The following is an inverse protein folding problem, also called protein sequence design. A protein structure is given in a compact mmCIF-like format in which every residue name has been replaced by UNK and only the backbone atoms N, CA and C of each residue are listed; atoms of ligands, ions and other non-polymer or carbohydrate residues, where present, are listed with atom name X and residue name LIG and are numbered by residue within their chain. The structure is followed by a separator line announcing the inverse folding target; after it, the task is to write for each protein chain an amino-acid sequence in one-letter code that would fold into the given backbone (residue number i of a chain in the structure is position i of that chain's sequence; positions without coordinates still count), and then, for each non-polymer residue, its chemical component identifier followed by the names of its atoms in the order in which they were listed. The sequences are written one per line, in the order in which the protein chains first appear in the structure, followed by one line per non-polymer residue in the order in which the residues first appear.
data_IF_770677070721
#
_entry.id   IF_770677070721
#
_cell.length_a   1.000
_cell.length_b   1.000
_cell.length_c   1.000
_cell.angle_alpha   90.00
_cell.angle_beta   90.00
_cell.angle_gamma   90.00
#
_symmetry.space_group_name_H-M   'P 1'
#
loop_
_entity.id
_entity.type
_entity.pdbx_description
1 polymer ?
#
# COMPACT_ATOMS: atom_id res chain seq x y z
N UNK A 1 17.93 -5.95 -3.19
CA UNK A 1 18.84 -5.55 -1.74
C UNK A 1 17.97 -4.94 -0.86
N UNK A 2 18.73 -5.01 0.34
CA UNK A 2 17.91 -4.84 1.63
C UNK A 2 19.66 -4.93 2.75
N UNK A 3 19.89 -4.28 3.01
CA UNK A 3 20.40 -3.52 4.46
C UNK A 3 20.43 -4.29 5.49
N UNK A 4 19.20 -4.27 5.82
CA UNK A 4 18.78 -4.74 6.99
C UNK A 4 18.64 -6.30 7.17
N UNK A 5 18.50 -7.13 5.60
CA UNK A 5 18.51 -8.42 5.70
C UNK A 5 16.79 -8.81 5.69
N UNK A 6 16.19 -8.19 5.95
CA UNK A 6 14.71 -8.10 6.44
C UNK A 6 13.94 -8.58 5.15
N UNK A 7 13.31 -9.68 5.06
CA UNK A 7 12.77 -10.08 3.48
C UNK A 7 11.29 -9.63 3.13
N UNK A 8 10.68 -9.33 3.99
CA UNK A 8 9.51 -7.91 4.13
C UNK A 8 9.53 -7.06 3.06
N UNK A 9 11.14 -6.44 3.29
CA UNK A 9 11.13 -4.90 2.80
C UNK A 9 10.99 -5.35 0.64
N UNK A 10 11.73 -6.76 0.13
CA UNK A 10 11.47 -7.30 -0.91
C UNK A 10 10.53 -7.85 -1.87
N UNK A 11 9.41 -7.83 -1.62
CA UNK A 11 8.52 -8.12 -2.16
C UNK A 11 8.53 -7.90 -3.88
N UNK A 12 8.24 -6.72 -3.73
CA UNK A 12 7.86 -5.83 -5.15
C UNK A 12 9.44 -6.17 -6.17
N UNK A 13 10.49 -5.91 -5.58
CA UNK A 13 11.94 -6.53 -6.38
C UNK A 13 11.57 -8.06 -6.85
N UNK A 14 11.14 -8.70 -6.03
CA UNK A 14 10.93 -10.08 -6.42
C UNK A 14 9.93 -10.72 -7.48
N UNK A 15 8.51 -10.18 -7.36
CA UNK A 15 7.56 -9.76 -8.45
C UNK A 15 8.04 -9.43 -10.08
N UNK A 16 8.92 -8.75 -9.42
CA UNK A 16 9.51 -7.59 -11.30
C UNK A 16 10.58 -8.09 -11.33
N UNK A 17 11.02 -9.37 -10.79
CA UNK A 17 11.83 -10.65 -11.69
C UNK A 17 13.30 -10.08 -11.38
N UNK A 18 13.84 -9.40 -10.44
CA UNK A 18 15.08 -9.01 -10.45
C UNK A 18 15.57 -10.02 -9.73
N UNK A 19 17.21 -10.15 -10.34
CA UNK A 19 17.79 -11.48 -10.57
C UNK A 19 18.71 -11.90 -9.01
N UNK A 20 18.39 -11.58 -7.85
CA UNK A 20 19.38 -11.16 -6.67
C UNK A 20 18.55 -12.17 -5.68
N UNK A 21 17.43 -12.76 -6.06
CA UNK A 21 16.67 -13.71 -5.01
C UNK A 21 17.22 -15.41 -5.27
N UNK A 22 18.25 -15.50 -4.73
CA UNK A 22 18.98 -16.58 -4.80
C UNK A 22 17.98 -17.70 -3.88
N UNK A 23 17.39 -18.85 -3.70
CA UNK A 23 17.10 -19.91 -3.48
C UNK A 23 15.65 -19.97 -3.41
N UNK A 24 14.90 -18.36 -3.94
CA UNK A 24 13.69 -18.14 -4.24
C UNK A 24 12.77 -19.05 -5.38
N UNK A 25 11.84 -19.36 -5.69
CA UNK A 25 11.10 -19.78 -6.84
C UNK A 25 11.81 -18.98 -7.64
N UNK A 26 11.76 -19.40 -9.06
CA UNK A 26 11.55 -18.30 -10.35
C UNK A 26 10.58 -17.65 -10.28
N UNK A 27 10.28 -16.29 -10.24
CA UNK A 27 9.13 -15.85 -11.53
C UNK A 27 9.26 -16.18 -13.03
N UNK A 28 7.98 -16.65 -13.54
CA UNK A 28 8.12 -17.27 -14.36
C UNK A 28 7.19 -16.24 -15.69
N UNK A 29 6.85 -15.17 -15.04
CA UNK A 29 6.00 -14.17 -15.87
C UNK A 29 6.05 -12.29 -14.77
N UNK A 30 7.01 -12.05 -14.83
CA UNK A 30 7.38 -10.99 -13.73
C UNK A 30 6.79 -9.63 -13.92
N UNK A 31 5.78 -8.92 -13.28
CA UNK A 31 5.17 -7.99 -13.68
C UNK A 31 6.20 -6.86 -14.18
N UNK A 32 5.47 -6.18 -15.51
CA UNK A 32 6.43 -5.15 -15.74
C UNK A 32 6.58 -4.07 -14.39
N UNK A 33 7.34 -3.16 -14.38
CA UNK A 33 7.85 -2.24 -13.77
C UNK A 33 6.87 -1.13 -13.90
N UNK A 34 6.65 -0.87 -15.13
CA UNK A 34 5.82 0.33 -15.42
C UNK A 34 4.77 -0.23 -14.74
N UNK A 35 3.62 -1.02 -14.83
CA UNK A 35 2.65 -1.85 -14.10
C UNK A 35 2.67 -1.77 -12.69
N UNK A 36 3.47 -1.31 -11.27
CA UNK A 36 3.50 -1.04 -10.22
C UNK A 36 3.40 0.31 -9.93
N UNK A 37 2.74 0.90 -8.76
CA UNK A 37 2.42 1.92 -8.43
C UNK A 37 2.42 1.91 -6.57
N UNK A 38 3.62 2.84 -6.11
CA UNK A 38 3.79 2.85 -4.96
C UNK A 38 3.49 4.31 -3.95
N UNK A 39 2.71 4.25 -3.17
CA UNK A 39 1.93 5.39 -2.48
C UNK A 39 2.76 4.99 -1.28
N UNK A 40 2.61 6.43 -0.37
CA UNK A 40 2.94 6.70 0.74
C UNK A 40 4.26 6.19 1.12
N UNK A 41 5.05 6.46 0.34
CA UNK A 41 6.85 6.11 0.78
C UNK A 41 7.17 7.55 1.68
N UNK A 42 7.91 6.72 2.68
CA UNK A 42 8.76 7.26 3.66
C UNK A 42 10.16 7.21 4.18
N UNK A 43 9.94 6.06 4.12
CA UNK A 43 11.30 5.20 4.58
C UNK A 43 11.95 4.02 3.16
N UNK A 44 12.99 4.78 3.19
CA UNK A 44 13.20 3.54 1.65
C UNK A 44 15.41 3.82 1.91
N UNK A 45 15.78 2.48 2.16
CA UNK A 45 17.46 2.83 2.11
C UNK A 45 17.90 2.92 0.86
N UNK A 46 18.99 3.57 1.18
CA UNK A 46 20.14 4.39 0.02
C UNK A 46 19.98 3.01 -1.04
N UNK A 47 20.08 1.35 -1.09
CA UNK A 47 20.29 1.02 -2.20
C UNK A 47 18.92 0.18 -2.91
N UNK A 48 17.77 0.97 -2.07
CA UNK A 48 16.69 0.69 -2.67
C UNK A 48 16.12 2.16 -3.25
N UNK A 49 16.42 3.23 -2.72
CA UNK A 49 16.11 4.32 -3.00
C UNK A 49 16.65 4.47 -4.97
N UNK A 50 17.54 3.96 -4.71
CA UNK A 50 18.42 3.65 -6.19
C UNK A 50 18.22 3.41 -7.23
N UNK A 51 17.99 1.94 -6.94
CA UNK A 51 17.07 0.92 -7.33
C UNK A 51 15.70 1.05 -8.18
N UNK A 52 14.89 1.99 -7.39
CA UNK A 52 13.48 2.78 -7.29
C UNK A 52 13.97 3.93 -8.15
N UNK A 53 14.99 4.76 -8.33
CA UNK A 53 15.15 5.94 -9.07
C UNK A 53 15.72 5.82 -10.50
N UNK A 54 16.26 4.69 -10.56
CA UNK A 54 16.34 3.45 -12.52
C UNK A 54 15.40 2.67 -12.62
N UNK A 55 14.25 3.00 -11.46
CA UNK A 55 12.99 2.15 -12.49
C UNK A 55 12.11 2.48 -13.26
N UNK A 56 11.02 2.08 -13.71
CA UNK A 56 9.85 2.51 -14.30
C UNK A 56 8.74 2.48 -13.52
N UNK A 57 8.53 1.83 -11.86
CA UNK A 57 7.37 1.79 -10.92
C UNK A 57 7.02 3.80 -10.75
N UNK A 58 5.74 3.39 -10.86
CA UNK A 58 5.12 4.78 -10.24
C UNK A 58 5.64 4.63 -8.49
N UNK A 59 6.14 5.94 -8.38
CA UNK A 59 6.24 5.73 -6.93
C UNK A 59 5.87 7.59 -6.55
N UNK A 60 4.99 7.54 -5.24
CA UNK A 60 4.49 8.29 -4.49
C UNK A 60 4.50 8.53 -3.29
N UNK A 61 5.64 9.50 -2.69
CA UNK A 61 5.90 9.21 -1.36
C UNK A 61 5.19 10.54 -0.52
N UNK A 62 5.29 10.52 0.78
CA UNK A 62 4.49 11.32 1.28
C UNK A 62 4.46 13.09 0.93
N UNK A 63 5.38 13.12 0.55
CA UNK A 63 5.76 14.87 0.10
C UNK A 63 4.76 15.08 -0.76
N UNK A 64 5.10 14.49 -1.97
CA UNK A 64 4.06 14.27 -3.17
C UNK A 64 2.65 14.15 -2.83
N UNK A 65 2.47 13.36 -2.19
CA UNK A 65 1.00 13.35 -1.07
C UNK A 65 0.33 14.68 -0.51
N UNK A 66 1.19 15.05 0.17
CA UNK A 66 0.95 16.32 0.71
C UNK A 66 1.07 17.76 0.09
N UNK A 67 1.97 17.36 -1.40
CA UNK A 67 1.90 18.71 -2.31
C UNK A 67 0.48 18.30 -3.13
N UNK A 68 -0.05 17.39 -3.63
CA UNK A 68 -0.67 17.55 -4.62
C UNK A 68 -1.77 15.89 -4.14
N UNK A 69 -2.00 16.08 -2.73
CA UNK A 69 -3.17 15.06 -2.25
C UNK A 69 -3.20 13.45 -3.07
N UNK A 70 -3.60 12.58 -2.22
CA UNK A 70 -3.68 11.15 -2.51
C UNK A 70 -4.54 10.77 -3.95
N UNK A 71 -5.41 11.95 -4.05
CA UNK A 71 -6.62 11.58 -5.25
C UNK A 71 -6.05 11.39 -6.58
N UNK A 72 -5.07 12.34 -6.83
CA UNK A 72 -3.82 12.63 -8.27
C UNK A 72 -3.83 11.41 -8.60
N UNK A 73 -2.26 11.19 -8.20
CA UNK A 73 -1.67 9.77 -8.40
C UNK A 73 -2.53 8.43 -8.47
N UNK A 74 -3.56 8.61 -7.81
CA UNK A 74 -4.33 7.41 -7.64
C UNK A 74 -4.95 7.11 -8.90
N UNK A 75 -5.74 8.14 -9.19
CA UNK A 75 -6.64 8.05 -10.07
C UNK A 75 -5.51 7.91 -11.78
N UNK A 76 -4.51 8.92 -12.08
CA UNK A 76 -4.04 8.66 -13.12
C UNK A 76 -3.65 7.20 -13.33
N UNK A 77 -3.05 6.54 -12.28
CA UNK A 77 -2.71 5.17 -12.24
C UNK A 77 -3.76 4.05 -12.53
N UNK A 78 -5.55 4.62 -11.98
CA UNK A 78 -6.04 3.58 -12.29
C UNK A 78 -6.61 3.59 -13.67
N UNK A 79 -6.92 4.66 -14.06
CA UNK A 79 -6.78 5.38 -15.83
C UNK A 79 -6.04 4.38 -16.53
N UNK A 80 -4.71 4.49 -16.21
CA UNK A 80 -3.90 3.27 -17.25
C UNK A 80 -3.61 1.81 -16.61
N UNK A 81 -4.69 1.44 -15.81
CA UNK A 81 -5.31 0.08 -15.48
C UNK A 81 -6.47 0.10 -16.60
N UNK A 82 -7.08 0.82 -16.79
CA UNK A 82 -8.32 0.60 -17.34
C UNK A 82 -8.09 0.77 -19.29
N UNK A 83 -6.97 1.74 -19.36
CA UNK A 83 -6.97 1.67 -20.48
C UNK A 83 -5.89 0.51 -21.57
N UNK A 84 -5.48 0.13 -20.32
CA UNK A 84 -4.86 -1.81 -20.50
C UNK A 84 -5.73 -2.32 -20.43
N UNK A 85 -7.58 -1.92 -20.46
CA UNK A 85 -7.97 -3.29 -19.84
C UNK A 85 -7.50 -4.68 -19.35
N UNK A 86 -6.61 -3.66 -18.05
CA UNK A 86 -6.27 -4.60 -17.22
C UNK A 86 -6.97 -4.89 -15.88
N UNK A 87 -6.17 -5.58 -14.79
CA UNK A 87 -7.02 -6.14 -13.50
C UNK A 87 -5.95 -5.61 -12.45
N UNK A 88 -6.44 -5.25 -11.41
CA UNK A 88 -5.54 -4.33 -10.36
C UNK A 88 -5.85 -5.63 -9.39
N UNK A 89 -4.71 -6.15 -9.22
CA UNK A 89 -4.13 -6.26 -7.42
C UNK A 89 -3.47 -5.17 -6.23
N UNK A 90 -3.54 -5.08 -5.24
CA UNK A 90 -3.99 -4.30 -3.92
C UNK A 90 -3.46 -5.12 -3.14
N UNK A 91 -1.77 -4.19 -2.92
CA UNK A 91 -1.60 -5.09 -1.27
C UNK A 91 -1.42 -3.55 -0.65
N UNK A 92 -2.51 -3.74 0.38
CA UNK A 92 -2.35 -2.67 1.24
C UNK A 92 -1.48 -2.95 2.63
N UNK A 93 -0.50 -2.43 3.09
CA UNK A 93 0.27 -2.21 3.96
C UNK A 93 -0.14 -1.67 5.10
N UNK A 94 -0.52 -1.82 6.16
CA UNK A 94 -0.96 -1.53 7.62
C UNK A 94 0.11 -0.28 8.03
N UNK A 95 1.58 -0.16 7.78
CA UNK A 95 1.90 0.79 7.91
C UNK A 95 1.98 1.85 7.13
N UNK A 96 1.31 1.65 5.55
CA UNK A 96 1.37 3.52 5.32
C UNK A 96 0.50 3.86 6.25
N UNK A 97 -0.34 4.00 6.74
CA UNK A 97 -1.19 4.83 8.14
C UNK A 97 0.13 5.14 8.94
N UNK A 98 -0.22 6.44 9.38
CA UNK A 98 0.54 6.95 10.26
C UNK A 98 0.44 5.69 11.94
N UNK A 99 1.87 5.97 12.77
CA UNK A 99 1.54 5.23 14.07
C UNK A 99 0.36 5.38 15.08
N UNK A 100 0.28 6.96 15.27
CA UNK A 100 -0.80 7.76 15.77
C UNK A 100 -1.76 6.79 15.64
N UNK A 101 -2.27 6.17 14.50
CA UNK A 101 -3.90 5.53 13.98
C UNK A 101 -3.82 4.10 14.32
N UNK A 102 -2.50 3.39 13.68
CA UNK A 102 -2.30 2.36 13.25
C UNK A 102 -0.82 1.73 13.83
N UNK A 103 -0.55 1.53 15.05
CA UNK A 103 0.56 1.35 15.59
C UNK A 103 0.61 -0.09 15.46
N UNK A 104 0.16 -0.84 15.38
CA UNK A 104 0.70 -2.33 15.57
C UNK A 104 1.20 -3.08 14.31
N UNK A 105 2.45 -2.43 13.84
CA UNK A 105 3.38 -2.81 12.88
C UNK A 105 4.37 -3.55 13.46
N UNK A 106 5.59 -4.44 12.76
CA UNK A 106 6.76 -4.36 13.02
C UNK A 106 7.60 -2.89 13.15
N UNK A 107 7.34 -2.61 12.20
CA UNK A 107 8.09 -0.91 12.14
C UNK A 107 7.56 0.07 11.77
N UNK A 108 7.84 1.00 12.79
CA UNK A 108 6.74 2.10 13.12
C UNK A 108 7.45 3.52 12.35
N UNK A 109 7.15 4.21 11.43
CA UNK A 109 7.92 5.38 10.58
C UNK A 109 6.84 6.17 10.76
N UNK A 110 6.86 7.54 11.55
CA UNK A 110 5.89 8.32 11.44
C UNK A 110 6.02 9.61 10.10
N UNK A 111 4.83 10.17 10.33
CA UNK A 111 4.27 10.75 8.95
C UNK A 111 3.70 10.42 7.64
N UNK A 112 3.14 8.90 8.39
CA UNK A 112 2.17 8.40 7.43
C UNK A 112 0.83 8.73 7.43
N UNK A 113 -0.24 8.26 6.12
CA UNK A 113 -1.20 8.37 5.83
C UNK A 113 -2.29 8.91 6.79
N UNK A 114 -3.32 8.90 7.16
CA UNK A 114 -4.84 9.82 7.86
C UNK A 114 -5.78 8.95 7.80
N UNK A 115 -6.32 8.55 8.63
CA UNK A 115 -7.41 7.49 8.48
C UNK A 115 -8.17 7.85 7.55
N UNK A 116 -8.40 9.24 7.16
CA UNK A 116 -8.99 9.52 6.04
C UNK A 116 -8.59 9.28 4.40
N UNK A 117 -7.36 9.54 4.12
CA UNK A 117 -6.70 8.95 2.97
C UNK A 117 -7.33 7.94 3.24
N UNK A 118 -6.63 6.67 3.74
CA UNK A 118 -6.88 5.65 3.98
C UNK A 118 -8.21 4.69 3.42
N UNK A 119 -9.33 5.28 3.32
CA UNK A 119 -10.56 5.27 3.38
C UNK A 119 -11.02 5.99 2.22
N UNK A 120 -10.02 7.32 1.80
CA UNK A 120 -10.15 7.86 0.06
C UNK A 120 -9.78 6.50 -0.73
N UNK A 121 -8.52 6.07 -0.34
CA UNK A 121 -8.39 5.28 -1.40
C UNK A 121 -8.99 3.78 -1.72
N UNK A 122 -9.16 3.74 -0.85
CA UNK A 122 -10.08 2.09 -0.57
C UNK A 122 -11.62 2.55 -1.11
N UNK A 123 -12.26 3.81 -0.95
CA UNK A 123 -13.53 4.07 -1.68
C UNK A 123 -12.42 4.34 -3.40
N UNK A 124 -11.76 5.04 -3.37
CA UNK A 124 -11.40 4.99 -4.94
C UNK A 124 -11.18 3.94 -5.74
N UNK A 125 -10.38 2.82 -5.17
CA UNK A 125 -10.54 1.51 -5.46
C UNK A 125 -11.48 0.75 -6.06
N UNK A 126 -12.56 1.08 -4.96
CA UNK A 126 -13.67 0.20 -4.96
C UNK A 126 -14.35 0.87 -6.33
N UNK A 127 -14.84 2.19 -6.62
CA UNK A 127 -15.40 3.02 -7.70
C UNK A 127 -14.65 2.65 -8.80
N UNK A 128 -13.50 2.51 -9.09
CA UNK A 128 -13.02 2.00 -10.36
C UNK A 128 -13.67 0.41 -10.90
N UNK A 129 -14.14 -0.14 -10.17
CA UNK A 129 -14.35 -1.21 -10.47
C UNK A 129 -13.15 -2.43 -11.30
N UNK A 130 -12.06 -2.10 -10.80
CA UNK A 130 -10.42 -2.39 -11.69
C UNK A 130 -9.90 -3.73 -10.42
N UNK A 131 -10.24 -3.01 -9.06
CA UNK A 131 -9.70 -4.47 -8.03
C UNK A 131 -10.48 -5.70 -8.00
N UNK A 132 -9.61 -6.83 -8.67
CA UNK A 132 -9.79 -8.07 -8.40
C UNK A 132 -9.71 -9.20 -7.25
N UNK A 133 -7.70 -8.40 -6.56
CA UNK A 133 -7.60 -9.24 -5.53
C UNK A 133 -7.33 -7.80 -4.47
N UNK A 134 -6.92 -8.62 -3.24
CA UNK A 134 -6.33 -7.40 -2.24
C UNK A 134 -5.82 -8.24 -0.95
N UNK A 135 -4.61 -7.66 -0.80
CA UNK A 135 -4.24 -8.22 0.43
C UNK A 135 -4.19 -7.30 1.18
N UNK A 136 -3.99 -7.80 2.77
CA UNK A 136 -3.89 -6.83 3.93
C UNK A 136 -3.24 -7.43 4.74
N UNK A 137 -1.54 -6.78 5.16
CA UNK A 137 -0.32 -7.07 5.43
C UNK A 137 0.09 -6.03 6.64
N UNK A 138 1.35 -6.70 6.84
CA UNK A 138 2.08 -5.69 7.95
C UNK A 138 1.26 -5.89 9.30
N UNK A 139 -0.14 -6.42 9.62
CA UNK A 139 -0.68 -6.07 10.96
C UNK A 139 0.40 -7.35 12.34
N UNK A 140 0.98 -6.70 13.03
CA UNK A 140 1.22 -7.55 13.78
C UNK A 140 0.13 -7.47 15.35
N UNK A 141 -0.95 -8.40 15.46
CA UNK A 141 -1.58 -8.86 16.31
C UNK A 141 -1.11 -8.54 17.71
N UNK A 142 -0.02 -8.73 18.28
CA UNK A 142 1.04 -8.80 19.60
C UNK A 142 1.56 -7.59 20.09
N UNK A 143 1.21 -6.46 18.67
CA UNK A 143 1.44 -4.91 19.30
C UNK A 143 0.12 -4.40 18.95
N UNK A 144 -0.94 -5.07 18.78
CA UNK A 144 -2.37 -4.22 18.83
C UNK A 144 -2.80 -4.26 20.40
N UNK A 145 -2.87 -2.31 20.58
CA UNK A 145 -3.64 -2.33 21.62
C UNK A 145 -4.98 -2.60 21.26
N UNK A 146 -6.02 -3.44 21.67
CA UNK A 146 -7.23 -3.70 22.35
C UNK A 146 -7.75 -3.88 20.74
N UNK A 147 -7.06 -4.45 20.17
CA UNK A 147 -7.48 -4.53 18.69
C UNK A 147 -7.43 -3.52 17.43
N UNK A 148 -6.80 -2.62 18.07
CA UNK A 148 -7.43 -0.82 17.13
C UNK A 148 -7.02 -0.68 15.81
N UNK A 149 -5.77 -1.22 15.68
CA UNK A 149 -5.07 -1.53 14.28
C UNK A 149 -6.22 -2.23 13.39
N UNK A 150 -6.22 -3.61 13.69
CA UNK A 150 -7.09 -4.76 13.40
C UNK A 150 -8.38 -3.76 13.05
N UNK A 151 -9.22 -3.43 13.72
CA UNK A 151 -10.85 -2.70 13.63
C UNK A 151 -10.45 -1.55 12.53
N UNK A 152 -9.28 -1.31 12.37
CA UNK A 152 -8.84 -0.28 11.41
C UNK A 152 -8.97 -0.84 10.14
N UNK A 153 -8.10 -1.64 9.68
CA UNK A 153 -8.21 -2.54 8.44
C UNK A 153 -9.31 -3.50 8.17
N UNK A 154 -9.97 -3.93 9.40
CA UNK A 154 -11.44 -4.30 8.98
C UNK A 154 -11.89 -3.21 8.10
N UNK A 155 -12.14 -2.12 9.52
CA UNK A 155 -12.73 -0.56 8.06
C UNK A 155 -12.88 -0.21 6.62
N UNK A 156 -11.28 -0.06 6.55
CA UNK A 156 -10.54 0.06 5.46
C UNK A 156 -10.53 -0.91 4.18
N UNK A 157 -11.06 -2.69 4.80
CA UNK A 157 -11.44 -3.11 3.77
C UNK A 157 -12.76 -3.41 3.33
N UNK A 158 -13.65 -3.11 4.23
CA UNK A 158 -14.76 -2.58 3.89
C UNK A 158 -15.35 -1.43 2.74
N UNK A 159 -14.46 -0.38 3.24
CA UNK A 159 -14.38 0.41 2.13
C UNK A 159 -14.16 -0.04 0.82
N UNK A 160 -13.54 -0.74 0.93
CA UNK A 160 -12.73 -1.27 -0.45
C UNK A 160 -13.51 -2.29 -1.17
N UNK A 161 -14.50 -2.96 -0.29
CA UNK A 161 -15.00 -3.90 -0.64
C UNK A 161 -16.90 -2.69 -1.20
N UNK A 162 -16.59 -1.24 -1.18
CA UNK A 162 -17.93 -0.95 -1.22
C UNK A 162 -19.04 0.29 -0.05
N UNK A 163 -18.28 0.06 0.89
CA UNK A 163 -19.00 0.63 2.32
C UNK A 163 -19.02 1.95 2.31
N UNK A 164 -19.11 3.12 1.85
CA UNK A 164 -19.07 4.38 2.11
C UNK A 164 -19.23 4.53 3.19
N UNK A 165 -19.14 6.21 3.37
CA UNK A 165 -19.10 6.84 4.71
C UNK A 165 -20.19 7.16 5.51
N UNK A 166 -21.56 7.35 4.99
CA UNK A 166 -22.81 7.23 4.86
C UNK A 166 -23.25 6.14 5.59
N UNK A 167 -22.56 5.29 5.05
CA UNK A 167 -22.80 3.80 5.96
C UNK A 167 -22.41 3.13 7.24
N UNK A 168 -21.34 4.23 7.67
CA UNK A 168 -21.23 3.64 8.80
C UNK A 168 -21.85 4.39 9.82
N UNK A 169 -21.83 3.35 10.88
CA UNK A 169 -22.89 3.19 12.13
C UNK A 169 -21.85 4.46 13.02
N UNK A 170 -22.53 5.73 13.41
CA UNK A 170 -21.33 6.33 14.40
C UNK A 170 -21.09 5.94 15.62
N UNK A 171 -19.88 5.55 16.08
CA UNK A 171 -19.03 4.95 17.01
C UNK A 171 -18.89 6.17 18.10
N UNK A 172 -19.78 5.88 19.17
CA UNK A 172 -19.44 6.67 20.65
C UNK A 172 -18.35 6.47 21.23
N UNK A 173 -16.97 6.79 20.81
CA UNK A 173 -16.03 6.83 21.62
C UNK A 173 -16.01 6.98 22.94
N UNK A 174 -16.85 5.91 23.50
CA UNK A 174 -16.43 5.81 25.18
C UNK A 174 -14.82 4.99 25.79
#
# INVERSE_FOLDING_TARGET
TTDSGNLHGTPVGYFTGRSDFTGFPSVKNPVPQENVCMIGLRSVDTPERLALEASKIHRHDMRDIDENGIAGPLSAFLDRVAQANGMLHVSLDVDFLDPSVAPAVGTTVPGGATVREGHLICEMLHDSGLMTSLDLVELNPFLDERGRTAHLMVDLCASALGRRVFDRPTRSYQ
#
